data_IF_673675788972
#
_entry.id   IF_673675788972
#
_cell.length_a   1.000
_cell.length_b   1.000
_cell.length_c   1.000
_cell.angle_alpha   90.00
_cell.angle_beta   90.00
_cell.angle_gamma   90.00
#
_symmetry.space_group_name_H-M   'P 1'
#
loop_
_entity.id
_entity.type
_entity.pdbx_description
1 polymer ?
#
# COMPACT_ATOMS: atom_id res chain seq x y z
N UNK A 1 -16.33 -10.32 8.51
CA UNK A 1 -17.18 -10.15 6.84
C UNK A 1 -15.32 -9.71 6.14
N UNK A 2 -14.93 -10.68 5.15
CA UNK A 2 -13.85 -10.56 4.70
C UNK A 2 -13.47 -9.41 3.23
N UNK A 3 -12.23 -8.74 3.85
CA UNK A 3 -11.64 -7.75 3.12
C UNK A 3 -11.14 -8.49 1.57
N UNK A 4 -12.58 -8.56 0.33
CA UNK A 4 -12.15 -9.45 -1.07
C UNK A 4 -12.34 -8.39 -2.11
N UNK A 5 -11.92 -8.35 -2.77
CA UNK A 5 -12.12 -7.30 -4.29
C UNK A 5 -13.67 -7.33 -4.12
N UNK A 6 -14.20 -8.62 -4.48
CA UNK A 6 -15.69 -8.50 -4.66
C UNK A 6 -16.61 -8.28 -4.16
N UNK A 7 -16.26 -8.06 -2.02
CA UNK A 7 -16.89 -7.46 -1.23
C UNK A 7 -17.07 -5.72 -1.61
N UNK A 8 -15.81 -5.86 -1.60
CA UNK A 8 -15.44 -3.98 -2.08
C UNK A 8 -15.56 -3.49 -2.64
N UNK A 9 -15.81 -3.91 -4.06
CA UNK A 9 -16.52 -4.11 -5.35
C UNK A 9 -18.23 -3.74 -5.08
N UNK A 10 -19.03 -4.78 -4.42
CA UNK A 10 -20.20 -4.73 -4.03
C UNK A 10 -20.44 -3.41 -3.49
N UNK A 11 -19.55 -3.06 -2.56
CA UNK A 11 -19.80 -2.26 -1.54
C UNK A 11 -19.97 -0.65 -1.78
N UNK A 12 -18.54 -0.82 -2.92
CA UNK A 12 -18.77 0.60 -3.65
C UNK A 12 -19.62 1.19 -4.44
N UNK A 13 -20.35 0.22 -4.84
CA UNK A 13 -21.86 0.04 -5.86
C UNK A 13 -22.69 0.80 -5.01
N UNK A 14 -23.29 -0.02 -3.94
CA UNK A 14 -24.05 -0.13 -2.92
C UNK A 14 -24.31 1.11 -2.40
N UNK A 15 -23.18 2.16 -2.44
CA UNK A 15 -23.10 4.21 -2.01
C UNK A 15 -22.78 5.09 -3.24
N UNK A 16 -23.18 3.91 -4.68
CA UNK A 16 -22.78 5.07 -6.18
C UNK A 16 -21.87 5.18 -5.99
N UNK A 17 -20.63 5.04 -5.94
CA UNK A 17 -19.31 5.93 -5.46
C UNK A 17 -19.05 6.45 -6.94
N UNK A 18 -19.00 6.16 -7.99
CA UNK A 18 -18.95 7.12 -9.50
C UNK A 18 -19.69 8.47 -9.16
N UNK A 19 -20.71 8.54 -8.94
CA UNK A 19 -21.41 9.33 -9.19
C UNK A 19 -20.58 10.71 -8.05
N UNK A 20 -20.12 10.31 -7.09
CA UNK A 20 -19.69 11.16 -5.64
C UNK A 20 -18.03 11.11 -5.45
N UNK A 21 -17.64 10.42 -6.51
CA UNK A 21 -15.95 10.48 -6.70
C UNK A 21 -15.41 10.81 -5.24
N UNK A 22 -15.35 10.63 -3.73
CA UNK A 22 -14.53 10.90 -2.78
C UNK A 22 -13.53 10.20 -2.80
N UNK A 23 -12.55 10.85 -1.93
CA UNK A 23 -11.71 10.42 -1.23
C UNK A 23 -11.89 9.62 -0.42
N UNK A 24 -10.81 8.10 -0.69
CA UNK A 24 -10.96 6.87 0.25
C UNK A 24 -9.70 6.60 1.40
N UNK A 25 -10.17 6.76 2.14
CA UNK A 25 -8.77 6.99 3.40
C UNK A 25 -9.23 5.31 4.01
N UNK A 26 -8.36 4.41 3.98
CA UNK A 26 -8.60 3.11 4.57
C UNK A 26 -6.73 2.78 4.55
N UNK A 27 -6.92 1.10 5.52
CA UNK A 27 -5.77 0.40 5.84
C UNK A 27 -5.08 0.25 4.33
N UNK A 28 -3.64 0.09 4.51
CA UNK A 28 -2.92 0.06 3.22
C UNK A 28 -3.15 -1.55 2.69
N UNK A 29 -3.77 -2.64 3.23
CA UNK A 29 -4.43 -3.54 2.90
C UNK A 29 -5.30 -3.67 1.86
N UNK A 30 -6.91 -2.76 2.27
CA UNK A 30 -7.65 -2.02 1.80
C UNK A 30 -7.31 -1.59 0.53
N UNK A 31 -6.45 -0.36 0.65
CA UNK A 31 -6.04 0.07 -0.49
C UNK A 31 -5.40 -0.64 -1.73
N UNK A 32 -4.71 -1.42 -1.17
CA UNK A 32 -4.04 -2.65 -2.20
C UNK A 32 -5.07 -3.16 -3.01
N UNK A 33 -5.87 -3.65 -2.69
CA UNK A 33 -7.56 -4.64 -3.03
C UNK A 33 -7.63 -3.87 -3.84
N UNK A 34 -8.15 -2.23 -3.89
CA UNK A 34 -8.65 -1.08 -4.11
C UNK A 34 -8.20 -1.08 -5.84
N UNK A 35 -6.72 -1.10 -5.57
CA UNK A 35 -6.03 -1.10 -6.88
C UNK A 35 -5.78 -1.91 -7.39
N UNK A 36 -6.21 -3.47 -6.99
CA UNK A 36 -6.31 -4.41 -7.85
C UNK A 36 -4.65 -5.32 -7.59
N UNK A 37 -4.15 -4.91 -6.47
CA UNK A 37 -2.71 -6.09 -6.30
C UNK A 37 -3.20 -6.95 -5.81
N UNK A 38 -2.65 -8.29 -5.57
CA UNK A 38 -2.88 -9.03 -5.42
C UNK A 38 -2.47 -9.01 -3.55
N UNK A 39 -3.38 -9.48 -2.93
CA UNK A 39 -3.57 -9.30 -1.36
C UNK A 39 -2.17 -10.53 -0.24
N UNK A 40 -1.97 -9.92 -0.17
CA UNK A 40 -0.33 -10.50 0.83
C UNK A 40 0.82 -9.77 0.59
N UNK A 41 1.16 -9.43 -0.72
CA UNK A 41 2.20 -8.41 -1.08
C UNK A 41 2.07 -7.15 -0.53
N UNK A 42 2.45 -6.72 1.16
CA UNK A 42 2.73 -5.14 1.59
C UNK A 42 3.82 -5.20 1.10
N UNK A 43 4.99 -5.29 0.66
CA UNK A 43 6.14 -4.95 0.00
C UNK A 43 6.27 -3.96 -1.08
N UNK A 44 4.95 -4.13 -1.51
CA UNK A 44 5.00 -3.43 -3.07
C UNK A 44 3.77 -2.27 -2.63
N UNK A 45 3.68 -1.93 -1.65
CA UNK A 45 2.85 -0.62 -1.46
C UNK A 45 3.18 0.66 -2.20
N UNK A 46 4.74 0.61 -2.44
CA UNK A 46 5.10 1.91 -2.90
C UNK A 46 4.95 1.13 -4.46
N UNK A 47 4.87 0.18 -5.19
CA UNK A 47 4.79 -0.02 -6.53
C UNK A 47 3.18 0.29 -6.92
N UNK A 48 2.58 0.83 -5.93
CA UNK A 48 1.04 0.62 -6.63
C UNK A 48 1.12 2.48 -6.98
N UNK A 49 1.94 3.24 -6.39
CA UNK A 49 2.18 4.75 -6.81
C UNK A 49 3.42 5.05 -7.50
N UNK A 50 4.54 4.21 -7.31
CA UNK A 50 5.95 4.26 -8.08
C UNK A 50 5.78 3.33 -8.90
N UNK A 51 6.67 3.72 -10.18
CA UNK A 51 7.21 2.91 -11.11
C UNK A 51 8.33 1.53 -10.75
N UNK A 52 8.84 1.23 -9.35
CA UNK A 52 9.64 1.01 -9.23
C UNK A 52 10.25 -0.35 -8.84
N UNK A 53 9.46 -1.37 -9.30
CA UNK A 53 10.04 -2.75 -9.84
C UNK A 53 9.20 -3.53 -10.61
N UNK A 54 9.62 -3.13 -12.35
CA UNK A 54 10.82 -4.07 -12.78
C UNK A 54 11.71 -4.57 -12.26
N UNK A 55 11.55 -6.38 -12.26
CA UNK A 55 12.93 -6.96 -11.52
C UNK A 55 14.04 -6.36 -12.26
N UNK A 56 14.85 -5.94 -11.38
CA UNK A 56 16.36 -6.05 -11.09
C UNK A 56 16.63 -4.83 -10.62
N UNK A 57 16.23 -3.62 -9.83
CA UNK A 57 16.15 -2.87 -9.10
C UNK A 57 16.14 -2.75 -7.49
N UNK A 58 17.05 -3.92 -7.01
CA UNK A 58 17.17 -4.26 -5.53
C UNK A 58 18.02 -3.35 -5.13
N UNK A 59 18.93 -3.08 -5.76
CA UNK A 59 20.38 -2.19 -4.76
C UNK A 59 19.67 -0.64 -5.05
N UNK A 60 18.90 -0.13 -6.00
CA UNK A 60 18.77 1.45 -6.54
C UNK A 60 17.67 1.82 -5.68
N UNK A 61 16.69 0.60 -4.99
CA UNK A 61 15.65 1.41 -3.92
C UNK A 61 15.75 2.23 -2.78
N UNK A 62 17.26 1.95 -2.26
CA UNK A 62 17.62 3.24 -1.30
C UNK A 62 18.50 4.25 -1.92
N UNK A 63 18.82 4.20 -3.37
CA UNK A 63 19.96 5.28 -3.77
C UNK A 63 18.59 6.29 -3.92
N UNK A 64 17.58 6.06 -4.78
CA UNK A 64 16.23 6.65 -5.67
C UNK A 64 15.70 7.45 -4.35
N UNK A 65 15.82 8.90 -3.94
CA UNK A 65 14.79 9.16 -3.83
C UNK A 65 13.93 9.14 -4.49
N UNK A 66 13.19 9.68 -5.27
CA UNK A 66 11.98 10.46 -5.91
C UNK A 66 12.09 9.38 -7.02
N UNK A 67 10.64 8.82 -7.10
CA UNK A 67 10.32 7.95 -8.08
C UNK A 67 9.15 8.56 -9.13
N UNK A 68 9.34 7.92 -10.47
CA UNK A 68 8.29 9.06 -11.30
C UNK A 68 7.26 8.02 -10.72
N UNK A 69 6.10 9.11 -11.08
CA UNK A 69 4.61 8.23 -10.55
C UNK A 69 4.63 7.45 -11.61
N UNK A 70 3.53 6.43 -11.30
CA UNK A 70 3.27 5.44 -12.28
C UNK A 70 1.95 5.39 -12.82
N UNK A 71 1.76 6.00 -13.64
CA UNK A 71 0.53 6.23 -14.68
C UNK A 71 -0.64 4.92 -15.10
N UNK A 72 0.16 3.76 -15.01
CA UNK A 72 -0.72 2.97 -15.52
C UNK A 72 -0.61 1.85 -14.72
N UNK A 73 -1.61 0.51 -14.26
CA UNK A 73 -1.50 -0.26 -13.50
C UNK A 73 -1.97 -1.56 -15.00
N UNK A 74 -1.22 -1.97 -15.48
CA UNK A 74 -1.29 -3.18 -16.36
C UNK A 74 -1.62 -4.70 -15.53
N UNK A 75 -3.18 -4.99 -15.82
CA UNK A 75 -4.02 -6.61 -15.41
C UNK A 75 -2.56 -7.59 -16.27
N UNK A 76 -1.87 -8.42 -15.21
CA UNK A 76 -0.87 -9.31 -15.29
C UNK A 76 0.46 -8.95 -15.45
N UNK A 77 0.55 -7.65 -15.56
CA UNK A 77 2.16 -6.70 -15.47
C UNK A 77 2.44 -6.82 -13.74
N UNK A 78 3.35 -7.84 -13.27
CA UNK A 78 3.66 -7.61 -11.97
C UNK A 78 2.58 -7.57 -10.64
N UNK A 79 2.64 -8.26 -10.35
CA UNK A 79 1.40 -8.50 -9.27
C UNK A 79 -0.41 -7.92 -9.17
N UNK A 80 -0.41 -7.25 -10.68
CA UNK A 80 -1.34 -6.69 -10.55
C UNK A 80 -2.79 -7.88 -10.93
N UNK A 81 -3.71 -8.13 -10.45
CA UNK A 81 -4.79 -9.39 -10.54
C UNK A 81 -5.88 -8.72 -11.47
N UNK A 82 -6.27 -7.71 -10.86
CA UNK A 82 -7.62 -7.08 -11.17
C UNK A 82 -7.75 -5.94 -11.39
N UNK A 83 -8.48 -5.23 -12.06
CA UNK A 83 -8.62 -3.92 -12.68
C UNK A 83 -8.99 -2.93 -11.47
N UNK A 84 -8.26 -1.61 -11.37
CA UNK A 84 -8.41 -1.31 -10.12
C UNK A 84 -9.55 -0.22 -10.00
N UNK A 85 -10.46 -0.51 -9.37
CA UNK A 85 -11.73 -0.05 -8.92
C UNK A 85 -12.49 1.43 -8.75
N UNK A 86 -11.23 2.14 -8.36
CA UNK A 86 -10.78 3.65 -8.36
C UNK A 86 -9.18 4.28 -8.52
N UNK A 87 -9.61 5.09 -9.10
CA UNK A 87 -8.38 5.80 -9.66
C UNK A 87 -7.34 6.11 -8.38
N UNK A 88 -5.92 5.99 -8.49
CA UNK A 88 -4.58 6.36 -7.62
C UNK A 88 -4.68 7.50 -6.96
N UNK A 89 -5.40 8.04 -7.36
CA UNK A 89 -5.20 9.81 -7.13
C UNK A 89 -6.07 10.03 -5.77
N UNK A 90 -7.65 9.38 -5.93
CA UNK A 90 -8.69 9.42 -4.56
C UNK A 90 -8.08 9.12 -3.45
N UNK A 91 -7.36 7.67 -3.39
CA UNK A 91 -6.62 7.42 -1.83
C UNK A 91 -5.79 8.03 -1.05
N UNK A 92 -6.63 8.65 -0.29
CA UNK A 92 -5.46 9.03 1.10
C UNK A 92 -4.95 7.85 2.13
N UNK A 93 -3.63 8.17 2.38
CA UNK A 93 -2.71 7.58 2.52
C UNK A 93 -3.16 7.86 4.26
N UNK A 94 -3.17 6.54 5.13
CA UNK A 94 -3.40 6.77 6.51
C UNK A 94 -2.00 7.08 7.49
N UNK A 95 -1.40 7.95 7.25
CA UNK A 95 -0.50 8.54 7.96
C UNK A 95 0.39 8.21 9.33
N UNK A 96 -1.35 7.63 10.16
CA UNK A 96 -1.09 6.78 11.37
C UNK A 96 -0.74 5.64 10.69
N UNK A 97 -0.98 4.76 10.30
CA UNK A 97 -0.41 3.44 9.78
C UNK A 97 0.86 3.14 9.33
N UNK A 98 1.30 4.38 8.41
CA UNK A 98 2.58 3.97 7.76
C UNK A 98 3.42 4.68 9.35
N UNK A 99 3.48 6.13 9.76
CA UNK A 99 4.23 6.08 11.44
C UNK A 99 4.41 4.78 12.18
N UNK A 100 3.00 3.95 12.44
CA UNK A 100 3.33 2.86 13.13
C UNK A 100 3.97 1.67 13.02
N UNK A 101 4.13 1.58 11.62
CA UNK A 101 4.93 0.68 10.45
C UNK A 101 6.16 0.75 10.33
N UNK A 102 6.75 1.90 10.04
CA UNK A 102 8.00 2.78 10.64
C UNK A 102 8.91 2.94 11.86
N UNK A 103 7.85 3.02 12.61
CA UNK A 103 7.97 3.11 14.34
C UNK A 103 8.41 1.61 14.69
N UNK A 104 7.57 0.49 14.23
CA UNK A 104 8.22 -1.09 14.76
C UNK A 104 9.23 -1.25 13.80
N UNK A 105 9.72 -1.01 13.10
CA UNK A 105 10.42 -1.33 12.04
C UNK A 105 12.20 -0.35 12.89
N UNK A 106 12.10 0.44 13.29
CA UNK A 106 12.71 1.13 13.70
C UNK A 106 13.02 0.42 14.76
N UNK A 107 12.29 0.23 16.35
CA UNK A 107 12.13 -0.39 17.19
C UNK A 107 13.29 -2.15 16.96
N UNK A 108 12.61 -2.76 16.09
CA UNK A 108 13.13 -3.67 15.41
C UNK A 108 14.89 -4.13 14.84
N UNK A 109 15.03 -2.55 14.73
CA UNK A 109 16.66 -2.23 14.64
C UNK A 109 17.51 -1.87 15.76
N UNK A 110 16.80 -1.09 16.44
CA UNK A 110 17.42 -0.92 17.81
C UNK A 110 18.13 -2.17 18.05
N UNK A 111 19.22 -2.44 19.26
CA UNK A 111 19.73 -3.38 20.02
C UNK A 111 19.04 -3.16 20.68
N UNK A 112 18.30 -4.10 21.66
CA UNK A 112 17.46 -4.58 22.89
C UNK A 112 18.30 -4.95 23.69
N UNK A 113 19.63 -5.43 23.33
CA UNK A 113 20.52 -5.41 24.77
C UNK A 113 21.72 -4.44 25.48
N UNK A 114 20.84 -2.85 25.07
CA UNK A 114 21.10 -1.96 25.46
C UNK A 114 20.39 -1.17 26.57
N UNK A 115 21.16 -0.76 27.86
CA UNK A 115 20.22 -0.09 28.87
C UNK A 115 18.74 0.59 28.51
N UNK A 116 18.43 1.16 27.59
CA UNK A 116 17.50 1.98 27.07
C UNK A 116 16.17 0.91 26.64
N UNK A 117 16.43 -0.18 26.79
CA UNK A 117 14.83 -1.04 26.98
C UNK A 117 14.63 -2.01 28.49
N UNK A 118 15.56 -2.07 29.43
CA UNK A 118 15.49 -2.21 30.54
C UNK A 118 14.47 -2.18 31.21
N UNK A 119 13.32 -1.09 31.06
CA UNK A 119 12.37 -0.96 31.74
C UNK A 119 11.18 -1.10 30.39
N UNK A 120 11.01 -1.93 29.62
CA UNK A 120 9.85 -2.32 28.27
C UNK A 120 10.18 -4.27 28.55
N UNK A 121 10.66 -4.58 29.52
CA UNK A 121 9.88 -5.87 30.39
C UNK A 121 8.85 -5.93 30.89
#
# INVERSE_FOLDING_TARGET
MKETYETLKHMLSSIEYSKHSWHICADLKVIAVLVGLQAGYTKFFFFAFCASGTEGTGKKHYIKKVWPKRQFLIPGVKNEKNEPLSASEKFLLPLLQLKLGLMKNFVKAMDCGESGFQYWV
#
